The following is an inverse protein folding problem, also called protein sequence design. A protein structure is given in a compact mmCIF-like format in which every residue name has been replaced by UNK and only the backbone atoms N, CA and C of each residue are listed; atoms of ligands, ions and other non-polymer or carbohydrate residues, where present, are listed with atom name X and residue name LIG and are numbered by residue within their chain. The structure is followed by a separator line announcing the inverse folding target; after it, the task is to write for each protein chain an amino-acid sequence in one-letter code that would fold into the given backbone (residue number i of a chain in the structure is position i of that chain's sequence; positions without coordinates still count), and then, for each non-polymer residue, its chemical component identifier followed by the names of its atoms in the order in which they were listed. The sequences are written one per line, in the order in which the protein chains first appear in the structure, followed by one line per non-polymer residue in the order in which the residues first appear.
data_IF_224786990055
#
_entry.id   IF_224786990055
#
_cell.length_a   1.000
_cell.length_b   1.000
_cell.length_c   1.000
_cell.angle_alpha   90.00
_cell.angle_beta   90.00
_cell.angle_gamma   90.00
#
_symmetry.space_group_name_H-M   'P 1'
#
loop_
_entity.id
_entity.type
_entity.pdbx_description
1 polymer ?
#
# COMPACT_ATOMS: atom_id res chain seq x y z
N UNK A 1 -5.71 7.14 5.78
CA UNK A 1 -6.43 6.10 5.59
C UNK A 1 -5.08 4.78 4.95
N UNK A 2 -5.04 3.74 5.89
CA UNK A 2 -4.04 3.17 5.44
C UNK A 2 -4.06 2.11 4.63
N UNK A 3 -3.15 1.55 3.88
CA UNK A 3 -3.42 0.62 2.90
C UNK A 3 -3.98 -0.83 3.21
N UNK A 4 -4.08 -1.12 4.50
CA UNK A 4 -4.47 -2.24 4.77
C UNK A 4 -6.68 -1.54 4.91
N UNK A 5 -6.40 -1.09 5.26
CA UNK A 5 -8.47 0.14 5.33
C UNK A 5 -8.70 0.07 3.61
N UNK A 6 -7.52 0.29 2.95
CA UNK A 6 -7.80 0.39 1.51
C UNK A 6 -8.21 -0.72 1.14
N UNK A 7 -7.38 -1.78 1.06
CA UNK A 7 -7.80 -3.40 0.52
C UNK A 7 -8.83 -3.99 1.32
N UNK A 8 -9.32 -3.66 2.65
CA UNK A 8 -10.49 -4.34 3.17
C UNK A 8 -11.86 -3.22 2.39
N UNK A 9 -11.57 -2.21 2.64
CA UNK A 9 -12.64 -1.38 1.80
C UNK A 9 -13.27 -1.64 0.10
N UNK A 10 -11.77 -2.15 -0.58
CA UNK A 10 -11.82 -2.02 -1.76
C UNK A 10 -12.24 -3.67 -2.15
N UNK A 11 -12.19 -4.44 -0.76
CA UNK A 11 -12.07 -5.98 -1.19
C UNK A 11 -10.96 -6.66 -2.17
N UNK A 12 -10.18 -5.91 -2.53
CA UNK A 12 -8.70 -5.98 -3.21
C UNK A 12 -8.08 -6.93 -2.70
N UNK A 13 -7.65 -8.30 -2.56
CA UNK A 13 -6.75 -9.20 -2.26
C UNK A 13 -5.35 -8.66 -2.86
N UNK A 14 -4.46 -9.26 -1.58
CA UNK A 14 -3.53 -8.76 -1.57
C UNK A 14 -2.28 -9.11 -2.91
N UNK A 15 -2.56 -10.41 -3.22
CA UNK A 15 -1.80 -10.93 -4.34
C UNK A 15 -2.30 -10.22 -5.55
N UNK A 16 -3.33 -9.92 -5.66
CA UNK A 16 -3.74 -8.90 -6.84
C UNK A 16 -3.06 -7.59 -6.60
N UNK A 17 -3.19 -7.10 -5.65
CA UNK A 17 -2.34 -5.60 -5.60
C UNK A 17 -1.03 -5.26 -5.58
N UNK A 18 -0.08 -6.93 -5.12
CA UNK A 18 1.35 -6.89 -5.22
C UNK A 18 1.31 -7.27 -6.30
N UNK A 19 0.75 -8.22 -7.97
CA UNK A 19 0.67 -7.84 -8.79
C UNK A 19 0.72 -6.24 -9.52
N UNK A 20 -0.12 -5.51 -9.46
CA UNK A 20 -0.38 -4.66 -9.77
C UNK A 20 0.40 -3.48 -9.93
N UNK A 21 1.64 -3.37 -8.70
CA UNK A 21 2.59 -2.36 -7.96
C UNK A 21 3.81 -2.89 -8.28
N UNK A 22 3.42 -4.40 -9.22
CA UNK A 22 4.89 -4.81 -9.39
C UNK A 22 5.96 -5.61 -8.13
N UNK A 23 5.17 -5.98 -7.03
CA UNK A 23 5.81 -6.38 -5.74
C UNK A 23 5.23 -7.86 -5.67
N UNK A 24 5.90 -8.34 -4.84
CA UNK A 24 5.36 -9.94 -4.00
C UNK A 24 3.96 -9.42 -3.05
N UNK A 25 3.56 -10.22 -2.47
CA UNK A 25 2.14 -10.56 -1.52
C UNK A 25 3.21 -10.25 -0.09
N UNK A 26 3.89 -11.10 -0.10
CA UNK A 26 4.74 -10.48 0.74
C UNK A 26 5.28 -9.53 1.43
N UNK A 27 5.76 -9.05 0.38
CA UNK A 27 5.95 -7.04 0.70
C UNK A 27 4.83 -6.34 1.10
N UNK A 28 3.46 -6.54 0.19
CA UNK A 28 2.02 -6.01 0.64
C UNK A 28 2.12 -6.03 1.89
N UNK A 29 2.14 -7.02 2.34
CA UNK A 29 1.88 -7.55 3.91
C UNK A 29 2.65 -6.86 5.10
N UNK A 30 3.66 -6.86 4.81
CA UNK A 30 4.59 -6.15 5.52
C UNK A 30 4.43 -4.68 5.20
N UNK A 31 4.22 -3.98 4.12
CA UNK A 31 3.73 -2.60 4.43
C UNK A 31 2.72 -2.45 5.06
N UNK A 32 1.30 -3.00 5.21
CA UNK A 32 0.20 -3.09 5.81
C UNK A 32 0.59 -3.45 7.78
N UNK A 33 1.33 -3.85 7.98
CA UNK A 33 1.49 -3.97 9.50
C UNK A 33 2.97 -3.44 9.51
N UNK A 34 3.43 -1.92 8.41
CA UNK A 34 4.20 -1.14 9.34
C UNK A 34 5.84 -1.59 9.30
N UNK A 35 5.75 -2.67 8.99
CA UNK A 35 7.20 -3.66 9.18
C UNK A 35 8.57 -3.16 8.20
N UNK A 36 7.86 -2.32 7.29
CA UNK A 36 8.62 -2.22 6.53
C UNK A 36 7.86 -0.87 5.61
N UNK A 37 8.69 0.04 5.26
CA UNK A 37 8.51 1.10 4.34
C UNK A 37 8.57 0.92 2.88
N UNK A 38 7.81 1.12 1.70
CA UNK A 38 7.73 1.33 0.55
C UNK A 38 8.90 2.19 0.19
N UNK A 39 9.67 1.29 -0.93
CA UNK A 39 10.55 2.67 -2.19
C UNK A 39 9.72 3.18 -2.33
N UNK A 40 10.52 4.35 -2.63
CA UNK A 40 9.59 5.84 -3.90
C UNK A 40 9.27 5.23 -4.48
N UNK A 41 9.84 4.25 -5.82
CA UNK A 41 8.92 4.17 -7.01
C UNK A 41 7.82 3.34 -6.49
N UNK A 42 8.12 2.43 -5.64
CA UNK A 42 6.74 1.22 -5.13
C UNK A 42 5.49 2.16 -4.94
N UNK A 43 6.48 3.44 -3.93
CA UNK A 43 5.09 4.09 -2.89
C UNK A 43 4.39 4.71 -4.17
N UNK A 44 5.03 5.05 -5.45
CA UNK A 44 4.17 6.06 -6.15
C UNK A 44 3.69 5.63 -6.94
N UNK A 45 3.39 3.95 -7.40
CA UNK A 45 2.62 2.92 -7.92
C UNK A 45 1.43 2.57 -6.97
N UNK A 46 2.22 2.68 -5.52
CA UNK A 46 0.75 2.70 -4.66
C UNK A 46 -0.25 3.99 -4.80
N UNK A 47 0.25 5.03 -4.78
CA UNK A 47 -0.25 6.27 -4.50
C UNK A 47 -1.03 6.11 -5.68
N UNK A 48 -0.62 5.59 -7.27
CA UNK A 48 -1.42 5.56 -8.39
C UNK A 48 -2.40 4.79 -8.36
N UNK A 49 -2.30 3.22 -7.87
CA UNK A 49 -3.17 2.37 -7.79
C UNK A 49 -4.20 2.50 -6.63
N UNK A 50 -4.09 3.37 -5.75
CA UNK A 50 -4.98 3.48 -4.72
C UNK A 50 -5.84 4.91 -4.89
N UNK A 51 -5.47 5.50 -6.15
CA UNK A 51 -6.13 7.05 -6.97
C UNK A 51 -5.90 8.31 -5.85
N UNK A 52 -4.45 7.76 -4.91
CA UNK A 52 -4.52 8.97 -3.92
C UNK A 52 -4.80 8.80 -2.67
N UNK A 53 -5.59 7.70 -2.59
CA UNK A 53 -6.37 6.81 -1.03
C UNK A 53 -5.17 6.60 -0.26
N UNK A 54 -4.10 6.21 -0.53
CA UNK A 54 -2.85 5.98 0.26
C UNK A 54 -1.88 6.92 0.12
N UNK A 55 -1.31 7.08 0.80
CA UNK A 55 -0.80 7.98 0.16
C UNK A 55 0.77 7.75 1.05
N UNK A 56 2.42 8.44 1.00
CA UNK A 56 3.93 8.59 1.60
C UNK A 56 3.64 8.71 2.83
N UNK A 57 2.39 9.55 3.35
CA UNK A 57 2.20 10.16 4.95
C UNK A 57 1.85 9.04 5.31
N UNK A 58 0.69 8.14 4.98
CA UNK A 58 0.23 6.70 5.39
C UNK A 58 1.09 5.45 5.84
N UNK A 59 2.22 5.90 5.74
CA UNK A 59 3.27 4.58 5.82
C UNK A 59 4.32 5.01 6.95
N UNK A 60 4.10 6.45 7.53
CA UNK A 60 4.91 6.84 8.19
C UNK A 60 4.11 7.63 9.44
N UNK A 61 2.34 7.15 9.88
CA UNK A 61 1.70 7.47 10.79
C UNK A 61 1.74 9.45 10.80
N UNK A 62 2.46 9.81 9.72
CA UNK A 62 1.84 10.93 9.81
C UNK A 62 1.01 11.71 9.01
N UNK A 63 -0.25 10.89 8.81
CA UNK A 63 -1.55 11.11 8.61
C UNK A 63 -2.58 10.84 9.24
N UNK A 64 -2.71 12.39 9.87
CA UNK A 64 -4.28 12.96 10.61
C UNK A 64 -5.45 12.95 10.15
#
# INVERSE_FOLDING_TARGET
MTLDDWLTRTGTKEDAFAASIGTSQAAVNRYRHGLRVPRPPVMARIAQATGGAVTANDFHGLSG
#
